data_IF_076926963047
#
_entry.id   IF_076926963047
#
_cell.length_a   1.000
_cell.length_b   1.000
_cell.length_c   1.000
_cell.angle_alpha   90.00
_cell.angle_beta   90.00
_cell.angle_gamma   90.00
#
_symmetry.space_group_name_H-M   'P 1'
#
loop_
_entity.id
_entity.type
_entity.pdbx_description
1 polymer ?
#
# COMPACT_ATOMS: atom_id res chain seq x y z
N UNK A 1 -21.82 -16.37 -26.10
CA UNK A 1 -22.50 -14.65 -25.88
C UNK A 1 -21.33 -14.11 -26.97
N UNK A 2 -19.93 -13.88 -27.00
CA UNK A 2 -18.36 -13.21 -27.72
C UNK A 2 -18.00 -13.51 -28.85
N UNK A 3 -19.15 -14.09 -29.87
CA UNK A 3 -18.53 -14.48 -31.06
C UNK A 3 -19.93 -15.09 -31.41
N UNK A 4 -19.62 -15.11 -32.97
CA UNK A 4 -21.09 -15.95 -33.55
C UNK A 4 -19.88 -17.88 -34.32
N UNK A 5 -20.42 -18.53 -33.47
CA UNK A 5 -19.89 -19.80 -33.99
C UNK A 5 -21.52 -21.06 -34.02
N UNK A 6 -20.57 -22.40 -35.02
CA UNK A 6 -21.97 -23.08 -35.54
C UNK A 6 -21.85 -24.29 -34.21
N UNK A 7 -20.49 -24.15 -33.78
CA UNK A 7 -20.23 -25.20 -32.75
C UNK A 7 -19.91 -24.83 -31.18
N UNK A 8 -20.92 -25.08 -30.08
CA UNK A 8 -21.08 -24.65 -29.19
C UNK A 8 -19.50 -24.99 -28.52
N UNK A 9 -18.95 -23.74 -28.17
CA UNK A 9 -17.25 -23.73 -27.32
C UNK A 9 -17.69 -23.16 -26.15
N UNK A 10 -18.70 -22.12 -25.70
CA UNK A 10 -19.08 -21.54 -24.58
C UNK A 10 -19.16 -22.52 -23.46
N UNK A 11 -18.12 -22.11 -22.22
CA UNK A 11 -18.63 -23.18 -20.95
C UNK A 11 -18.41 -22.50 -19.94
N UNK A 12 -19.52 -23.12 -18.87
CA UNK A 12 -19.28 -21.84 -17.49
C UNK A 12 -18.88 -23.03 -15.96
N UNK A 13 -18.08 -22.87 -15.49
CA UNK A 13 -17.91 -23.93 -14.42
C UNK A 13 -18.57 -23.11 -13.05
N UNK A 14 -19.54 -23.64 -12.36
CA UNK A 14 -20.34 -23.40 -11.59
C UNK A 14 -19.65 -23.17 -10.23
N UNK A 15 -18.58 -24.38 -9.93
CA UNK A 15 -17.84 -24.53 -8.68
C UNK A 15 -17.03 -23.68 -8.20
N UNK A 16 -16.39 -23.14 -9.47
CA UNK A 16 -14.80 -22.31 -9.78
C UNK A 16 -15.14 -20.60 -9.61
N UNK A 17 -17.07 -20.32 -10.22
CA UNK A 17 -17.22 -19.46 -10.36
C UNK A 17 -16.53 -18.18 -11.75
N UNK A 18 -16.18 -18.86 -12.87
CA UNK A 18 -15.56 -18.88 -14.00
C UNK A 18 -16.07 -19.05 -15.43
N UNK A 19 -16.37 -18.58 -16.74
CA UNK A 19 -16.39 -19.12 -17.71
C UNK A 19 -15.40 -19.34 -18.46
N UNK A 20 -14.96 -19.72 -19.63
CA UNK A 20 -14.21 -19.86 -21.08
C UNK A 20 -15.19 -20.12 -21.79
N UNK A 21 -14.32 -19.01 -23.39
CA UNK A 21 -15.00 -19.92 -24.69
C UNK A 21 -14.04 -20.44 -25.25
N UNK A 22 -13.62 -21.67 -25.11
CA UNK A 22 -12.88 -22.43 -26.26
C UNK A 22 -12.36 -21.50 -28.07
N UNK A 23 -13.48 -21.15 -28.51
CA UNK A 23 -13.90 -20.51 -29.91
C UNK A 23 -12.89 -19.13 -29.88
N UNK A 24 -13.16 -18.26 -29.05
CA UNK A 24 -12.60 -17.10 -29.68
C UNK A 24 -11.24 -17.24 -27.86
N UNK A 25 -11.32 -17.49 -27.23
CA UNK A 25 -10.36 -17.64 -26.11
C UNK A 25 -10.52 -16.52 -25.00
N UNK A 26 -12.47 -15.93 -25.19
CA UNK A 26 -12.88 -15.12 -23.69
C UNK A 26 -12.96 -15.93 -22.95
N UNK A 27 -12.66 -14.91 -21.65
CA UNK A 27 -13.11 -15.82 -20.67
C UNK A 27 -12.83 -15.14 -19.04
N UNK A 28 -13.72 -15.18 -18.03
CA UNK A 28 -13.33 -14.38 -16.80
C UNK A 28 -14.78 -14.86 -15.38
N UNK A 29 -14.72 -13.88 -14.82
CA UNK A 29 -15.18 -14.08 -13.38
C UNK A 29 -16.94 -13.96 -14.21
N UNK A 30 -17.96 -13.91 -13.16
CA UNK A 30 -19.35 -13.32 -13.55
C UNK A 30 -19.59 -11.90 -13.89
N UNK A 31 -18.84 -11.02 -13.06
CA UNK A 31 -18.47 -9.15 -13.29
C UNK A 31 -17.62 -9.05 -14.56
N UNK A 32 -17.01 -9.83 -15.15
CA UNK A 32 -16.25 -9.57 -16.54
C UNK A 32 -17.42 -9.97 -17.46
N UNK A 33 -18.21 -11.13 -17.28
CA UNK A 33 -18.93 -11.46 -18.12
C UNK A 33 -20.49 -10.25 -18.26
N UNK A 34 -20.63 -9.70 -17.50
CA UNK A 34 -21.73 -9.03 -17.36
C UNK A 34 -21.33 -7.65 -18.03
N UNK A 35 -20.06 -6.74 -17.64
CA UNK A 35 -19.11 -6.09 -18.33
C UNK A 35 -19.19 -6.40 -19.73
N UNK A 36 -18.90 -7.01 -20.67
CA UNK A 36 -19.23 -7.40 -22.14
C UNK A 36 -20.18 -7.89 -22.46
N UNK A 37 -21.35 -8.88 -22.07
CA UNK A 37 -22.38 -9.38 -22.48
C UNK A 37 -23.42 -7.78 -22.82
N UNK A 38 -23.42 -7.03 -21.51
CA UNK A 38 -24.26 -5.71 -21.74
C UNK A 38 -23.43 -4.30 -22.04
N UNK A 39 -22.22 -4.86 -21.99
CA UNK A 39 -21.68 -3.59 -22.67
C UNK A 39 -21.35 -2.39 -21.45
N UNK A 40 -21.33 -2.35 -20.28
CA UNK A 40 -21.65 -1.74 -19.21
C UNK A 40 -20.45 -1.68 -18.38
N UNK A 41 -19.85 -0.60 -17.47
CA UNK A 41 -18.66 -0.59 -17.07
C UNK A 41 -19.06 -1.23 -15.31
N UNK A 42 -17.61 -1.36 -14.59
CA UNK A 42 -17.27 -2.32 -13.67
C UNK A 42 -18.37 -1.84 -12.77
N UNK A 43 -18.61 -0.48 -12.73
CA UNK A 43 -19.46 -0.17 -10.96
C UNK A 43 -21.04 -0.46 -11.22
N UNK A 44 -21.19 -0.01 -12.93
CA UNK A 44 -22.42 -0.91 -13.53
C UNK A 44 -23.11 -2.32 -13.15
N UNK A 45 -22.34 -2.92 -13.66
CA UNK A 45 -21.71 -4.47 -13.83
C UNK A 45 -22.04 -4.92 -12.36
N UNK A 46 -21.55 -4.27 -11.14
CA UNK A 46 -21.16 -5.03 -9.41
C UNK A 46 -22.91 -4.65 -8.91
N UNK A 47 -23.59 -3.27 -9.65
CA UNK A 47 -24.57 -3.06 -9.45
C UNK A 47 -25.79 -3.57 -9.66
N UNK A 48 -25.72 -4.03 -10.67
CA UNK A 48 -26.99 -5.00 -11.50
C UNK A 48 -26.80 -6.51 -10.67
N UNK A 49 -25.64 -6.57 -10.77
CA UNK A 49 -25.52 -8.22 -10.38
C UNK A 49 -25.48 -8.33 -8.51
N UNK A 50 -25.44 -7.06 -7.63
CA UNK A 50 -25.83 -7.14 -6.43
C UNK A 50 -27.75 -7.05 -6.69
N UNK A 51 -28.28 -6.24 -7.29
CA UNK A 51 -29.51 -5.54 -7.39
C UNK A 51 -30.45 -7.15 -7.32
N UNK A 52 -29.84 -8.25 -8.60
CA UNK A 52 -30.46 -9.60 -8.99
C UNK A 52 -30.17 -10.51 -7.72
N UNK A 53 -29.12 -10.01 -6.87
CA UNK A 53 -28.44 -11.24 -5.58
C UNK A 53 -29.18 -10.77 -4.46
N UNK A 54 -30.05 -9.42 -4.08
CA UNK A 54 -30.73 -8.71 -2.94
C UNK A 54 -29.54 -8.34 -2.23
N UNK A 55 -28.90 -7.69 -2.84
CA UNK A 55 -27.01 -7.35 -2.08
C UNK A 55 -27.40 -5.64 -2.14
N UNK A 56 -26.60 -5.12 -0.96
CA UNK A 56 -26.58 -3.38 -1.08
C UNK A 56 -25.40 -3.13 -1.05
N UNK A 57 -25.04 -2.85 -2.57
CA UNK A 57 -23.93 -2.00 -2.45
C UNK A 57 -23.48 -0.98 -2.01
N UNK A 58 -22.62 -0.68 -1.07
CA UNK A 58 -22.60 0.44 -0.30
C UNK A 58 -22.14 1.60 -1.58
N UNK A 59 -22.77 2.81 -1.37
CA UNK A 59 -22.55 4.08 -1.76
C UNK A 59 -20.98 4.45 -2.30
N UNK A 60 -20.12 4.08 -3.23
CA UNK A 60 -18.84 5.00 -3.93
C UNK A 60 -18.99 6.13 -3.31
N UNK A 61 -18.96 6.74 -2.15
CA UNK A 61 -18.57 8.05 -1.87
C UNK A 61 -17.19 8.16 -2.40
N UNK A 62 -17.06 9.07 -3.55
CA UNK A 62 -15.65 9.58 -4.05
C UNK A 62 -14.46 10.30 -2.54
N UNK A 63 -13.72 9.85 -1.95
CA UNK A 63 -12.73 10.46 -1.39
C UNK A 63 -12.57 11.92 -1.18
N UNK A 64 -12.45 12.50 -0.24
CA UNK A 64 -12.42 13.63 -0.44
C UNK A 64 -11.18 14.22 -0.49
N UNK A 65 -11.24 14.96 -1.30
CA UNK A 65 -10.00 15.69 -1.78
C UNK A 65 -8.81 16.58 -0.73
N UNK A 66 -9.53 16.58 0.33
CA UNK A 66 -8.84 17.04 1.58
C UNK A 66 -8.11 15.46 2.32
N UNK A 67 -8.50 14.14 2.39
CA UNK A 67 -8.80 13.04 2.74
C UNK A 67 -7.17 12.81 1.76
N UNK A 68 -7.41 12.62 0.65
CA UNK A 68 -6.85 12.09 -0.56
C UNK A 68 -5.05 12.83 0.10
N UNK A 69 -5.51 14.57 -0.30
CA UNK A 69 -3.69 15.31 0.13
C UNK A 69 -3.63 14.82 1.21
N UNK A 70 -3.93 14.88 2.61
CA UNK A 70 -3.70 14.56 3.66
C UNK A 70 -2.79 13.33 3.75
N UNK A 71 -3.38 11.95 3.23
CA UNK A 71 -2.50 10.39 2.95
C UNK A 71 -1.31 10.85 1.99
N UNK A 72 -1.24 11.56 1.17
CA UNK A 72 -0.36 11.71 0.25
C UNK A 72 0.80 12.51 1.15
N UNK A 73 0.37 13.10 2.04
CA UNK A 73 1.39 14.14 2.95
C UNK A 73 2.21 12.81 3.75
N UNK A 74 1.87 12.32 4.34
CA UNK A 74 1.82 11.24 5.42
C UNK A 74 2.81 10.45 4.70
N UNK A 75 2.34 9.86 3.19
CA UNK A 75 3.43 8.83 2.52
C UNK A 75 4.74 9.14 2.46
N UNK A 76 4.64 10.93 2.10
CA UNK A 76 5.59 11.75 1.99
C UNK A 76 6.97 12.07 3.34
N UNK A 77 5.57 12.40 4.08
CA UNK A 77 6.49 12.52 5.79
C UNK A 77 7.07 10.77 6.13
N UNK A 78 6.74 9.81 5.93
CA UNK A 78 7.10 8.69 5.88
C UNK A 78 8.47 7.92 4.91
N UNK A 79 8.08 8.33 3.92
CA UNK A 79 8.96 8.21 2.58
C UNK A 79 10.67 8.84 3.13
N UNK A 80 10.21 10.32 3.64
CA UNK A 80 11.25 11.07 3.81
C UNK A 80 12.39 10.44 5.14
N UNK A 81 11.61 10.32 6.19
CA UNK A 81 12.07 9.65 7.43
C UNK A 81 12.71 8.06 7.09
N UNK A 82 12.25 7.70 6.30
CA UNK A 82 13.17 6.20 5.81
C UNK A 82 13.84 6.86 5.19
N UNK A 83 14.14 7.44 4.75
CA UNK A 83 15.39 7.42 3.82
C UNK A 83 16.43 8.46 4.65
N UNK A 84 16.18 9.29 5.31
CA UNK A 84 17.01 9.70 7.30
C UNK A 84 17.22 8.33 7.73
N UNK A 85 16.64 7.06 8.35
CA UNK A 85 16.82 6.43 8.97
C UNK A 85 18.08 5.25 8.13
N UNK A 86 17.58 5.16 7.07
CA UNK A 86 18.73 4.31 5.81
C UNK A 86 20.65 5.12 6.05
N UNK A 87 20.14 6.67 5.80
CA UNK A 87 21.01 7.24 5.89
C UNK A 87 21.85 6.98 7.48
N UNK A 88 21.56 7.12 8.42
CA UNK A 88 21.78 6.73 9.67
C UNK A 88 22.10 5.81 9.87
N UNK A 89 21.85 4.64 9.11
CA UNK A 89 22.39 3.16 9.65
C UNK A 89 23.52 2.79 9.11
N UNK A 90 24.33 3.99 8.44
CA UNK A 90 25.36 3.41 7.46
C UNK A 90 26.15 4.89 8.04
N UNK A 91 25.96 5.70 8.83
CA UNK A 91 26.98 6.81 9.63
C UNK A 91 27.39 6.19 10.87
N UNK A 92 28.36 6.67 11.48
CA UNK A 92 28.59 6.32 12.73
C UNK A 92 28.18 5.82 13.92
N UNK A 93 27.12 6.67 13.92
CA UNK A 93 26.21 6.43 15.40
C UNK A 93 25.18 4.98 15.32
N UNK A 94 25.15 4.60 13.69
CA UNK A 94 24.43 3.37 13.28
C UNK A 94 25.15 2.15 13.05
N UNK A 95 26.58 1.96 13.50
CA UNK A 95 27.73 1.63 12.84
C UNK A 95 27.33 -0.01 13.73
N UNK A 96 27.07 -0.31 14.98
CA UNK A 96 26.42 -1.55 16.06
C UNK A 96 25.13 -2.01 15.52
N UNK A 97 24.05 -1.46 14.86
CA UNK A 97 23.22 -1.48 14.12
C UNK A 97 23.35 -2.43 12.83
N UNK A 98 24.07 -1.96 12.09
CA UNK A 98 24.97 -2.16 10.66
C UNK A 98 25.45 -3.48 10.57
N UNK A 99 26.07 -3.24 11.76
CA UNK A 99 27.43 -4.86 12.38
C UNK A 99 26.14 -5.88 12.41
N UNK A 100 25.06 -5.32 13.31
CA UNK A 100 24.32 -7.02 13.74
C UNK A 100 23.68 -7.65 12.56
N UNK A 101 22.84 -6.74 11.69
CA UNK A 101 22.27 -7.12 10.43
C UNK A 101 22.77 -7.58 9.96
N UNK A 102 24.09 -7.03 9.53
CA UNK A 102 25.08 -7.98 8.71
C UNK A 102 25.43 -9.37 9.03
N UNK A 103 25.49 -9.61 10.42
CA UNK A 103 25.60 -10.76 11.05
C UNK A 103 24.68 -11.94 11.12
N UNK A 104 23.52 -11.66 11.00
CA UNK A 104 21.88 -12.04 10.60
C UNK A 104 22.21 -12.35 8.88
N UNK A 105 22.89 -12.16 8.13
CA UNK A 105 23.09 -12.66 6.68
C UNK A 105 22.73 -11.62 6.12
N UNK A 106 22.03 -10.44 5.77
CA UNK A 106 21.65 -9.23 5.51
C UNK A 106 22.97 -8.79 4.54
N UNK A 107 22.95 -8.39 3.44
CA UNK A 107 24.14 -7.84 2.23
C UNK A 107 23.52 -5.85 2.11
N UNK A 108 25.01 -5.54 1.88
CA UNK A 108 24.26 -4.01 1.77
C UNK A 108 23.13 -3.81 0.63
N UNK A 109 23.54 -4.55 -0.19
CA UNK A 109 22.35 -4.30 -1.54
C UNK A 109 20.90 -4.88 -1.04
N UNK A 110 20.84 -5.95 0.09
CA UNK A 110 19.57 -6.06 0.69
C UNK A 110 19.36 -5.24 1.95
N UNK A 111 19.58 -3.90 2.21
CA UNK A 111 19.51 -3.34 2.80
C UNK A 111 19.13 -2.27 2.22
N UNK A 112 19.95 -1.85 0.97
CA UNK A 112 19.57 -0.62 0.30
C UNK A 112 18.28 -1.08 -0.29
N UNK A 113 17.78 -2.06 -0.98
CA UNK A 113 17.04 -2.41 -1.40
C UNK A 113 15.77 -2.56 -0.82
N UNK A 114 15.87 -2.93 0.14
CA UNK A 114 14.22 -2.88 1.38
C UNK A 114 14.30 -1.20 2.00
N UNK A 115 15.60 -0.99 1.74
CA UNK A 115 15.47 0.74 3.19
C UNK A 115 15.24 0.55 4.24
N UNK A 116 16.07 -0.43 4.48
CA UNK A 116 16.30 -0.70 5.83
C UNK A 116 17.47 0.37 6.93
N UNK A 117 17.11 0.73 7.96
CA UNK A 117 17.16 1.98 8.30
C UNK A 117 17.34 1.82 9.98
N UNK A 118 18.17 2.82 10.57
CA UNK A 118 18.29 2.81 11.81
C UNK A 118 17.56 4.14 12.62
N UNK A 119 17.01 3.89 13.72
CA UNK A 119 16.51 5.43 14.05
C UNK A 119 17.61 5.71 15.69
N UNK A 120 18.32 6.20 15.89
CA UNK A 120 19.01 6.70 16.49
C UNK A 120 18.63 7.03 18.09
N UNK A 121 19.50 6.78 19.07
CA UNK A 121 18.85 7.66 20.67
C UNK A 121 18.89 8.69 20.38
N UNK A 122 19.75 9.46 19.60
CA UNK A 122 18.78 10.85 19.49
C UNK A 122 17.75 11.27 18.74
N UNK A 123 16.55 12.91 18.95
CA UNK A 123 15.84 12.78 18.37
C UNK A 123 16.35 13.29 16.68
N UNK A 124 15.82 12.55 15.65
CA UNK A 124 16.33 13.18 14.63
C UNK A 124 14.99 13.82 13.91
N UNK A 125 13.99 12.68 13.46
CA UNK A 125 12.82 13.08 13.23
C UNK A 125 11.95 14.70 13.35
N UNK A 126 11.40 14.69 15.03
CA UNK A 126 11.26 16.28 15.30
C UNK A 126 12.05 17.25 15.25
N UNK A 127 13.31 16.94 15.01
CA UNK A 127 14.10 18.26 14.80
C UNK A 127 14.45 18.74 13.71
N UNK A 128 14.38 17.71 12.07
CA UNK A 128 14.71 17.42 10.97
C UNK A 128 12.81 18.00 10.20
N UNK A 129 11.67 17.79 10.80
CA UNK A 129 10.49 17.75 10.44
C UNK A 129 10.12 19.27 10.74
N UNK A 130 10.60 20.39 10.97
CA UNK A 130 10.78 21.25 11.59
C UNK A 130 9.70 22.34 10.66
N UNK A 131 9.04 22.27 9.49
CA UNK A 131 8.05 22.58 8.42
C UNK A 131 6.95 22.04 8.24
N UNK A 132 7.28 20.41 8.87
CA UNK A 132 6.08 19.99 9.01
C UNK A 132 4.76 20.61 10.09
N UNK A 133 3.23 19.91 9.98
CA UNK A 133 2.72 20.29 11.05
C UNK A 133 2.70 19.30 11.85
N UNK A 134 2.64 19.49 13.47
CA UNK A 134 2.54 18.16 14.63
C UNK A 134 2.10 17.46 14.23
N UNK A 135 0.86 17.73 13.78
CA UNK A 135 -0.91 16.92 14.01
C UNK A 135 -0.20 16.08 12.99
N UNK A 136 0.45 16.32 11.89
CA UNK A 136 0.74 15.12 10.69
C UNK A 136 1.83 14.24 10.89
N UNK A 137 2.93 14.93 11.81
CA UNK A 137 3.84 13.98 12.44
C UNK A 137 3.16 12.84 13.33
N UNK A 138 2.38 13.30 14.20
CA UNK A 138 2.06 12.18 14.85
C UNK A 138 1.05 11.19 14.50
N UNK A 139 0.45 11.78 13.32
CA UNK A 139 -0.64 10.99 12.31
C UNK A 139 0.52 10.17 11.64
N UNK A 140 1.88 10.10 11.15
CA UNK A 140 2.52 9.30 10.71
C UNK A 140 3.01 8.23 11.96
N UNK A 141 2.92 8.26 13.51
CA UNK A 141 3.56 7.57 14.39
C UNK A 141 4.71 7.77 14.64
N UNK A 142 5.74 8.60 14.12
CA UNK A 142 7.33 8.76 14.05
C UNK A 142 7.56 9.59 15.55
N UNK A 143 6.56 10.22 15.69
CA UNK A 143 6.97 11.25 17.10
C UNK A 143 5.29 10.81 17.64
N UNK A 144 5.72 11.45 18.89
CA UNK A 144 4.52 11.31 19.80
C UNK A 144 4.55 12.86 20.68
N UNK A 145 3.33 12.83 21.40
CA UNK A 145 3.51 14.27 22.32
C UNK A 145 3.52 13.81 23.55
N UNK A 146 4.72 14.20 24.92
CA UNK A 146 5.13 14.40 25.67
C UNK A 146 5.18 15.38 26.60
N UNK A 147 5.69 15.50 28.20
CA UNK A 147 4.89 16.39 28.78
C UNK A 147 6.10 17.94 28.54
N UNK A 148 6.94 17.46 27.72
CA UNK A 148 8.29 18.52 27.69
C UNK A 148 7.98 18.73 25.63
N UNK A 149 6.84 18.10 24.65
CA UNK A 149 6.86 18.45 23.22
C UNK A 149 7.05 17.52 22.82
N UNK A 150 7.28 17.69 21.56
CA UNK A 150 7.29 16.14 20.47
C UNK A 150 8.69 15.47 21.04
N UNK A 151 8.65 14.19 20.76
CA UNK A 151 9.40 13.50 20.86
C UNK A 151 9.31 12.31 19.70
N UNK A 152 10.68 11.55 19.65
CA UNK A 152 10.31 10.57 18.56
C UNK A 152 10.61 9.55 19.25
N UNK A 153 9.26 8.87 18.51
CA UNK A 153 8.57 7.78 19.12
C UNK A 153 9.94 6.10 18.89
N UNK A 154 10.48 5.93 17.74
CA UNK A 154 11.83 5.16 17.50
C UNK A 154 13.23 5.61 18.09
N UNK A 155 13.66 4.98 18.73
CA UNK A 155 14.84 5.12 19.77
C UNK A 155 15.54 4.03 19.87
N UNK A 156 16.70 3.87 18.74
CA UNK A 156 17.55 2.72 18.82
C UNK A 156 17.37 1.55 18.22
N UNK A 157 16.43 1.89 17.54
CA UNK A 157 15.94 0.74 16.17
C UNK A 157 16.15 0.58 15.51
N UNK A 158 16.63 -0.62 15.02
CA UNK A 158 16.11 -0.91 13.47
C UNK A 158 15.21 -0.86 12.79
N UNK A 159 15.06 -0.67 11.61
CA UNK A 159 13.62 0.12 10.97
C UNK A 159 13.87 -0.39 9.73
N UNK A 160 12.34 -1.57 9.67
CA UNK A 160 11.91 -2.38 8.01
C UNK A 160 10.77 -1.50 7.80
N UNK A 161 11.27 -0.78 6.72
CA UNK A 161 9.65 -0.32 5.86
C UNK A 161 8.45 -1.10 5.70
N UNK A 162 7.60 -0.47 5.65
CA UNK A 162 6.09 -1.62 5.62
C UNK A 162 6.06 -1.00 3.83
N UNK A 163 5.72 -0.79 2.99
CA UNK A 163 5.24 -1.10 1.37
C UNK A 163 3.86 -1.33 1.42
N UNK A 164 3.05 -0.64 0.98
CA UNK A 164 1.94 -0.82 0.02
C UNK A 164 1.92 -1.20 -1.15
N UNK A 165 0.95 -1.77 -2.14
CA UNK A 165 0.85 -2.88 -3.47
C UNK A 165 1.58 -1.50 -4.55
N UNK A 166 1.62 -0.37 -4.12
CA UNK A 166 1.99 0.72 -4.91
C UNK A 166 3.58 1.14 -4.58
N UNK A 167 4.32 0.56 -3.98
CA UNK A 167 5.74 0.65 -3.55
C UNK A 167 5.67 2.17 -2.44
N UNK A 168 4.69 2.07 -2.14
CA UNK A 168 4.78 3.71 -1.13
C UNK A 168 4.72 2.98 0.29
N UNK A 169 5.92 3.56 1.11
CA UNK A 169 6.07 3.30 2.67
C UNK A 169 4.72 3.57 3.54
N UNK A 170 4.17 3.20 4.04
CA UNK A 170 2.95 3.19 5.06
C UNK A 170 2.83 2.91 6.89
N UNK A 171 3.53 2.33 6.92
CA UNK A 171 4.84 1.75 8.47
C UNK A 171 6.08 1.74 8.36
#
# INVERSE_FOLDING_TARGET
PFHNEKTPSFSVSEDKGFYHCFGCGEHGDIISFTMKSENVDFKTAIKELADMAGLKVPDYKPRDAAEVAREESYVKITDDAAKIYQQKLFEPAGEHALNYIRGRGFTDDMIKKYRIGYAPKNSIVSGTFTNVKQDALIATGLVRRGEYGLYDFFRDKLMFPIFNAHGQIVA
#
